data_IF_903599122759
#
_entry.id   IF_903599122759
#
_cell.length_a   1.000
_cell.length_b   1.000
_cell.length_c   1.000
_cell.angle_alpha   90.00
_cell.angle_beta   90.00
_cell.angle_gamma   90.00
#
_symmetry.space_group_name_H-M   'P 1'
#
loop_
_entity.id
_entity.type
_entity.pdbx_description
1 polymer ?
#
# COMPACT_ATOMS: atom_id res chain seq x y z
N UNK A 1 2.77 -31.39 8.00
CA UNK A 1 3.73 -30.73 9.22
C UNK A 1 3.43 -29.21 9.75
N UNK A 2 3.58 -29.10 11.08
CA UNK A 2 2.39 -27.58 11.19
C UNK A 2 3.20 -26.77 10.73
N UNK A 3 2.30 -25.45 9.98
CA UNK A 3 2.90 -24.22 9.76
C UNK A 3 3.88 -23.84 10.08
N UNK A 4 4.99 -23.67 9.15
CA UNK A 4 5.94 -22.86 9.64
C UNK A 4 5.68 -21.54 9.82
N UNK A 5 4.43 -20.58 9.55
CA UNK A 5 4.54 -19.28 9.81
C UNK A 5 4.03 -19.32 11.41
N UNK A 6 4.35 -19.79 12.12
CA UNK A 6 3.98 -19.78 13.11
C UNK A 6 4.89 -18.84 14.00
N UNK A 7 6.03 -18.83 13.29
CA UNK A 7 7.29 -17.61 13.55
C UNK A 7 6.77 -16.14 13.87
N UNK A 8 7.50 -15.36 14.55
CA UNK A 8 7.37 -13.94 14.61
C UNK A 8 7.78 -12.96 14.02
N UNK A 9 8.84 -13.06 13.71
CA UNK A 9 10.15 -12.92 13.09
C UNK A 9 11.06 -13.28 12.01
N UNK A 10 11.44 -12.89 11.14
CA UNK A 10 12.63 -13.30 10.02
C UNK A 10 13.88 -14.34 10.05
N UNK A 11 14.50 -13.91 11.50
CA UNK A 11 15.42 -14.69 12.50
C UNK A 11 14.88 -15.98 12.22
N UNK A 12 13.89 -16.08 12.99
CA UNK A 12 13.24 -17.64 13.38
C UNK A 12 12.78 -18.19 11.71
N UNK A 13 11.86 -17.18 11.17
CA UNK A 13 10.90 -18.07 9.86
C UNK A 13 12.35 -18.71 8.78
N UNK A 14 13.26 -17.62 8.48
CA UNK A 14 14.81 -18.15 7.47
C UNK A 14 15.25 -19.62 8.31
N UNK A 15 15.36 -19.71 9.61
CA UNK A 15 15.81 -20.64 9.90
C UNK A 15 15.26 -22.25 10.31
N UNK A 16 14.14 -21.85 10.21
CA UNK A 16 13.19 -23.28 9.96
C UNK A 16 12.80 -23.51 8.72
N UNK A 17 12.71 -22.55 7.67
CA UNK A 17 13.12 -23.01 6.26
C UNK A 17 14.05 -23.51 5.79
N UNK A 18 15.34 -22.97 6.46
CA UNK A 18 16.64 -23.57 5.65
C UNK A 18 17.24 -25.02 6.69
N UNK A 19 16.46 -25.66 7.27
CA UNK A 19 16.34 -27.20 7.89
C UNK A 19 15.50 -28.22 6.44
N UNK A 20 15.14 -27.46 5.41
CA UNK A 20 14.41 -28.11 4.05
C UNK A 20 15.85 -28.03 3.14
N UNK A 21 16.45 -28.82 2.56
CA UNK A 21 17.56 -28.89 1.54
C UNK A 21 17.32 -27.88 0.13
N UNK A 22 16.09 -27.72 0.08
CA UNK A 22 16.19 -26.74 -0.65
C UNK A 22 16.41 -25.28 -0.40
N UNK A 23 16.60 -24.79 0.83
CA UNK A 23 16.44 -23.81 0.73
C UNK A 23 17.63 -23.73 1.89
N UNK A 24 18.46 -24.57 2.37
CA UNK A 24 19.27 -24.30 2.96
C UNK A 24 20.59 -22.79 2.90
N UNK A 25 20.30 -22.83 1.76
CA UNK A 25 21.54 -22.10 1.54
C UNK A 25 21.06 -20.50 2.20
N UNK A 26 19.71 -20.42 2.64
CA UNK A 26 19.33 -19.26 3.31
C UNK A 26 20.30 -19.14 5.08
N UNK A 27 20.56 -20.14 5.34
CA UNK A 27 21.88 -20.11 6.44
C UNK A 27 22.89 -19.20 6.42
N UNK A 28 23.30 -19.81 5.25
CA UNK A 28 24.72 -19.04 4.82
C UNK A 28 24.38 -17.48 4.16
N UNK A 29 23.11 -16.88 3.90
CA UNK A 29 23.15 -15.94 3.17
C UNK A 29 23.13 -14.37 4.17
N UNK A 30 23.70 -13.15 3.55
CA UNK A 30 23.03 -11.88 4.78
C UNK A 30 21.27 -12.06 4.88
N UNK A 31 21.51 -11.74 6.33
CA UNK A 31 20.20 -11.81 6.88
C UNK A 31 19.04 -11.09 5.59
N UNK A 32 19.39 -9.70 5.10
CA UNK A 32 18.71 -8.69 4.24
C UNK A 32 17.99 -9.51 3.00
N UNK A 33 19.20 -9.97 2.50
CA UNK A 33 18.73 -11.06 1.23
C UNK A 33 18.31 -12.09 1.49
N UNK A 34 18.26 -12.49 2.67
CA UNK A 34 17.53 -13.86 2.72
C UNK A 34 15.41 -13.74 3.01
N UNK A 35 16.08 -12.28 3.95
CA UNK A 35 14.43 -11.79 4.01
C UNK A 35 13.62 -11.22 2.63
N UNK A 36 14.16 -10.39 1.71
CA UNK A 36 14.41 -9.78 0.63
C UNK A 36 13.42 -10.79 -0.90
N UNK A 37 13.89 -12.07 -0.56
CA UNK A 37 13.97 -13.43 -1.43
C UNK A 37 12.43 -13.80 -1.06
N UNK A 38 12.51 -14.53 0.31
CA UNK A 38 11.52 -14.50 1.07
C UNK A 38 10.25 -13.73 1.37
N UNK A 39 10.25 -12.39 0.68
CA UNK A 39 8.97 -11.43 2.06
C UNK A 39 7.80 -11.13 0.54
N UNK A 40 8.24 -11.64 -0.69
CA UNK A 40 6.54 -12.18 -1.36
C UNK A 40 6.13 -13.08 -1.14
N UNK A 41 7.20 -14.30 -0.85
CA UNK A 41 6.36 -15.63 -0.46
C UNK A 41 5.59 -15.61 0.88
N UNK A 42 6.45 -15.13 1.90
CA UNK A 42 6.16 -14.85 3.36
C UNK A 42 4.82 -14.12 3.00
N UNK A 43 4.62 -13.23 2.67
CA UNK A 43 3.42 -12.21 2.59
C UNK A 43 2.02 -12.92 2.29
N UNK A 44 2.24 -13.38 0.98
CA UNK A 44 1.43 -14.36 0.74
C UNK A 44 0.86 -15.53 1.26
N UNK A 45 1.69 -16.56 1.98
CA UNK A 45 1.44 -17.64 3.25
C UNK A 45 0.87 -17.30 3.82
N UNK A 46 1.21 -16.13 4.46
CA UNK A 46 0.70 -15.66 6.01
C UNK A 46 -0.73 -14.97 5.38
N UNK A 47 -1.00 -14.67 4.54
CA UNK A 47 -2.23 -14.10 4.18
C UNK A 47 -3.16 -15.63 4.10
N UNK A 48 -2.48 -16.66 3.42
CA UNK A 48 -3.78 -17.65 2.86
C UNK A 48 -3.71 -17.67 4.34
N UNK A 49 -2.65 -18.53 5.02
CA UNK A 49 -2.93 -19.18 6.19
C UNK A 49 -4.09 -18.66 7.34
N UNK A 50 -4.25 -17.15 7.15
CA UNK A 50 -4.89 -16.62 8.17
C UNK A 50 -6.80 -16.30 7.60
N UNK A 51 -6.45 -15.62 6.04
CA UNK A 51 -7.54 -15.33 5.27
C UNK A 51 -8.59 -16.44 4.65
N UNK A 52 -7.65 -17.32 3.85
CA UNK A 52 -8.04 -18.25 3.04
C UNK A 52 -7.18 -19.74 2.98
N UNK A 53 -7.35 -20.23 4.81
CA UNK A 53 -6.85 -21.67 5.12
C UNK A 53 -7.39 -22.82 3.87
N UNK A 54 -8.55 -23.06 3.30
CA UNK A 54 -8.69 -23.82 2.43
C UNK A 54 -8.32 -23.71 1.54
N UNK A 55 -7.18 -23.19 0.98
CA UNK A 55 -6.65 -23.08 -0.23
C UNK A 55 -5.12 -23.99 0.35
N UNK A 56 -4.80 -23.82 1.62
CA UNK A 56 -3.63 -24.81 1.93
C UNK A 56 -3.62 -25.94 1.76
N UNK A 57 -5.21 -26.70 1.56
CA UNK A 57 -5.06 -28.19 1.94
C UNK A 57 -5.45 -28.11 -0.34
N UNK A 58 -5.26 -27.02 -1.26
CA UNK A 58 -4.95 -27.39 -2.31
C UNK A 58 -3.72 -28.23 -2.76
N UNK A 59 -4.02 -29.42 -4.00
CA UNK A 59 -2.24 -30.07 -4.25
C UNK A 59 -1.29 -29.26 -5.24
N UNK A 60 -2.17 -28.19 -5.60
CA UNK A 60 -1.69 -27.11 -6.81
C UNK A 60 -2.33 -25.86 -6.36
N UNK A 61 -1.46 -25.02 -6.04
CA UNK A 61 -1.84 -23.43 -6.43
C UNK A 61 -1.17 -22.61 -7.62
N UNK A 62 -2.29 -22.01 -7.84
CA UNK A 62 -1.89 -20.89 -9.20
C UNK A 62 -2.03 -19.95 -8.80
N UNK A 63 -0.96 -18.70 -8.96
CA UNK A 63 -0.83 -17.40 -8.55
C UNK A 63 -0.90 -16.41 -9.77
N UNK A 64 -1.40 -15.24 -9.80
CA UNK A 64 -1.27 -14.14 -10.17
C UNK A 64 -0.81 -13.29 -9.31
N UNK A 65 0.31 -12.32 -9.97
CA UNK A 65 1.14 -11.38 -9.01
C UNK A 65 0.71 -10.13 -10.74
N UNK A 66 -0.20 -9.53 -9.86
CA UNK A 66 -0.45 -8.13 -10.70
C UNK A 66 0.51 -7.05 -10.48
N UNK A 67 1.08 -6.26 -11.41
CA UNK A 67 1.63 -5.25 -11.05
C UNK A 67 3.29 -5.75 -11.21
N UNK A 68 3.83 -6.80 -10.99
CA UNK A 68 5.13 -7.48 -10.76
C UNK A 68 5.90 -6.32 -10.78
N UNK A 69 7.24 -6.21 -10.50
CA UNK A 69 8.17 -5.69 -10.36
C UNK A 69 9.39 -6.49 -10.73
N UNK A 70 10.52 -5.42 -10.69
CA UNK A 70 11.99 -6.37 -10.66
C UNK A 70 12.27 -7.07 -9.15
N UNK A 71 11.26 -6.74 -8.52
CA UNK A 71 11.90 -7.14 -6.86
C UNK A 71 10.88 -8.27 -6.92
N UNK A 72 9.62 -8.83 -7.21
CA UNK A 72 8.63 -9.73 -7.16
C UNK A 72 9.78 -10.81 -8.13
N UNK A 73 10.34 -10.63 -8.98
CA UNK A 73 10.82 -11.28 -10.72
C UNK A 73 12.27 -11.94 -9.77
N UNK A 74 12.52 -11.56 -8.82
CA UNK A 74 13.96 -11.72 -8.72
C UNK A 74 14.35 -13.54 -8.68
N UNK A 75 16.05 -13.37 -9.00
CA UNK A 75 15.65 -14.95 -9.32
C UNK A 75 14.74 -15.56 -10.48
N UNK A 76 13.96 -14.74 -11.26
CA UNK A 76 13.23 -15.53 -11.74
C UNK A 76 11.84 -16.23 -11.51
N UNK A 77 11.33 -15.25 -10.38
CA UNK A 77 10.28 -15.91 -9.10
C UNK A 77 10.61 -16.71 -8.46
N UNK A 78 11.69 -17.37 -8.82
CA UNK A 78 11.96 -19.11 -7.95
C UNK A 78 11.51 -19.23 -6.67
N UNK A 79 12.08 -18.28 -6.51
CA UNK A 79 11.53 -18.23 -4.64
C UNK A 79 9.93 -18.35 -3.60
N UNK A 80 9.06 -18.09 -4.65
CA UNK A 80 7.77 -18.31 -4.70
C UNK A 80 7.34 -20.22 -4.58
N UNK A 81 7.97 -20.94 -4.68
CA UNK A 81 8.01 -21.95 -4.09
C UNK A 81 8.41 -22.47 -3.18
N UNK A 82 8.60 -21.46 -2.05
CA UNK A 82 8.97 -21.23 -0.41
C UNK A 82 7.17 -21.58 0.09
N UNK A 83 6.68 -21.25 -0.93
CA UNK A 83 5.18 -21.10 0.26
C UNK A 83 4.30 -22.60 0.40
N UNK A 84 4.62 -23.68 -0.41
CA UNK A 84 4.08 -24.62 0.17
C UNK A 84 4.77 -24.76 1.52
N UNK A 85 5.69 -25.05 1.32
CA UNK A 85 6.45 -25.06 3.17
C UNK A 85 6.13 -24.06 4.08
N UNK A 86 5.86 -23.09 4.04
CA UNK A 86 5.57 -21.76 4.68
C UNK A 86 4.13 -22.42 5.40
N UNK A 87 3.42 -22.65 4.52
CA UNK A 87 1.73 -23.31 4.53
C UNK A 87 1.84 -24.74 5.49
N UNK A 88 3.25 -25.82 5.53
CA UNK A 88 3.30 -26.34 6.11
C UNK A 88 2.83 -27.69 5.22
N UNK A 89 2.72 -28.14 3.81
CA UNK A 89 2.14 -28.75 3.19
C UNK A 89 3.49 -29.23 1.56
N UNK A 90 3.06 -29.59 0.54
CA UNK A 90 4.16 -29.74 -0.20
C UNK A 90 3.28 -29.79 -1.30
N UNK A 91 2.47 -28.88 -1.71
CA UNK A 91 1.75 -28.48 -2.63
C UNK A 91 2.71 -27.93 -3.66
N UNK A 92 2.16 -28.19 -4.72
CA UNK A 92 2.90 -27.21 -6.12
C UNK A 92 2.63 -25.61 -6.30
N UNK A 93 3.23 -25.05 -6.60
CA UNK A 93 3.10 -23.69 -6.41
C UNK A 93 3.35 -23.40 -8.47
N UNK A 94 2.50 -22.48 -8.92
CA UNK A 94 2.91 -22.05 -10.73
C UNK A 94 2.41 -20.88 -9.97
N UNK A 95 3.33 -19.71 -10.64
CA UNK A 95 3.56 -17.97 -10.50
C UNK A 95 3.41 -17.97 -11.87
N UNK A 96 2.51 -16.64 -11.83
CA UNK A 96 2.40 -15.86 -13.46
C UNK A 96 2.73 -14.23 -12.91
N UNK A 97 3.41 -13.84 -13.39
CA UNK A 97 4.47 -12.08 -12.93
C UNK A 97 3.98 -11.56 -14.03
N UNK A 98 2.92 -10.52 -13.74
CA UNK A 98 2.17 -9.53 -14.57
C UNK A 98 2.41 -8.22 -14.37
N UNK A 99 3.30 -7.22 -15.37
CA UNK A 99 4.01 -6.22 -15.06
C UNK A 99 5.21 -5.44 -16.14
N UNK A 100 4.73 -4.42 -16.22
CA UNK A 100 5.07 -3.74 -17.36
C UNK A 100 7.06 -3.62 -16.67
N UNK A 101 7.48 -3.36 -15.76
CA UNK A 101 8.38 -3.20 -15.31
C UNK A 101 9.53 -4.51 -14.75
N UNK A 102 9.13 -5.42 -15.14
CA UNK A 102 9.57 -6.64 -15.02
C UNK A 102 10.44 -7.06 -15.60
N UNK A 103 12.06 -6.95 -14.93
CA UNK A 103 13.45 -6.83 -15.33
C UNK A 103 13.54 -8.66 -14.99
N UNK A 104 13.79 -9.06 -16.54
CA UNK A 104 14.15 -10.79 -16.42
C UNK A 104 15.56 -11.69 -15.79
N UNK A 105 15.88 -10.56 -16.28
CA UNK A 105 17.38 -10.95 -15.47
C UNK A 105 17.61 -10.18 -14.40
N UNK A 106 17.25 -9.98 -13.60
CA UNK A 106 17.38 -9.24 -11.76
C UNK A 106 17.97 -10.61 -11.31
N UNK A 107 18.62 -10.68 -10.74
CA UNK A 107 19.23 -12.11 -9.47
C UNK A 107 19.83 -11.54 -8.86
N UNK A 108 19.66 -12.24 -7.46
CA UNK A 108 20.30 -12.22 -6.30
C UNK A 108 21.24 -12.72 -6.41
N UNK A 109 22.41 -12.60 -5.30
CA UNK A 109 23.29 -13.39 -4.53
C UNK A 109 23.40 -14.79 -4.41
N UNK A 110 22.27 -15.19 -4.19
CA UNK A 110 21.45 -16.31 -4.16
C UNK A 110 20.53 -17.27 -5.29
N UNK A 111 20.61 -16.14 -6.58
CA UNK A 111 20.80 -17.22 -7.41
C UNK A 111 20.33 -18.54 -8.33
N UNK A 112 22.35 -18.83 -7.77
CA UNK A 112 22.27 -20.21 -7.79
C UNK A 112 21.78 -21.26 -6.80
N UNK A 113 21.10 -20.69 -6.10
CA UNK A 113 20.60 -21.51 -4.60
C UNK A 113 19.14 -21.57 -5.15
N UNK A 114 18.52 -20.36 -5.57
CA UNK A 114 17.03 -20.52 -5.63
C UNK A 114 16.52 -22.11 -6.18
N UNK A 115 15.07 -22.17 -6.15
CA UNK A 115 14.55 -22.95 -6.51
C UNK A 115 14.29 -23.52 -8.08
N UNK A 116 14.16 -24.72 -8.41
CA UNK A 116 14.43 -25.04 -10.03
C UNK A 116 13.17 -24.60 -10.58
N UNK A 117 12.12 -24.39 -10.21
CA UNK A 117 10.92 -24.08 -11.20
C UNK A 117 10.71 -22.04 -10.89
N UNK A 118 10.94 -21.57 -12.56
CA UNK A 118 10.77 -19.91 -12.54
C UNK A 118 9.14 -20.11 -12.54
N UNK A 119 8.87 -18.66 -12.00
CA UNK A 119 7.72 -18.05 -12.44
C UNK A 119 7.68 -17.79 -13.86
N UNK A 120 6.28 -17.92 -14.70
CA UNK A 120 5.95 -17.05 -15.84
C UNK A 120 5.77 -15.76 -15.73
N UNK A 121 6.74 -14.78 -16.66
CA UNK A 121 7.12 -13.74 -16.34
C UNK A 121 6.29 -12.85 -17.89
N UNK A 122 5.51 -11.73 -17.51
CA UNK A 122 4.49 -11.46 -19.18
C UNK A 122 4.47 -9.77 -18.59
N UNK A 123 5.15 -9.34 -19.65
CA UNK A 123 4.98 -7.60 -20.19
C UNK A 123 3.75 -7.67 -20.80
N UNK A 124 2.55 -7.21 -20.28
CA UNK A 124 1.35 -7.20 -20.84
C UNK A 124 0.47 -6.46 -19.85
N UNK A 125 -0.45 -5.81 -20.72
CA UNK A 125 -1.64 -5.12 -19.65
C UNK A 125 -2.57 -6.71 -19.18
N UNK A 126 -3.15 -6.09 -18.22
CA UNK A 126 -3.91 -7.15 -17.58
C UNK A 126 -5.33 -7.83 -18.56
N UNK A 127 -5.76 -6.88 -18.94
CA UNK A 127 -7.02 -7.55 -20.05
C UNK A 127 -6.36 -8.40 -21.65
N UNK A 128 -5.40 -7.80 -22.12
CA UNK A 128 -4.27 -9.06 -23.09
C UNK A 128 -4.18 -9.78 -22.90
N UNK A 129 -3.30 -10.34 -21.26
CA UNK A 129 -3.05 -11.05 -20.51
C UNK A 129 -3.92 -12.46 -20.49
N UNK A 130 -5.18 -12.29 -19.55
CA UNK A 130 -6.40 -12.96 -19.68
C UNK A 130 -6.99 -13.22 -20.86
N UNK A 131 -6.73 -12.47 -21.66
CA UNK A 131 -7.49 -13.02 -23.19
C UNK A 131 -6.49 -13.72 -24.18
N UNK A 132 -5.47 -13.75 -23.78
CA UNK A 132 -4.03 -14.87 -23.99
C UNK A 132 -4.24 -15.84 -23.28
N UNK A 133 -4.93 -16.01 -21.91
CA UNK A 133 -4.75 -16.93 -21.49
C UNK A 133 -5.85 -18.09 -21.30
N UNK A 134 -6.90 -18.02 -22.50
CA UNK A 134 -8.01 -18.83 -22.70
C UNK A 134 -9.10 -19.56 -21.58
N UNK A 135 -9.21 -18.02 -20.62
CA UNK A 135 -9.99 -18.68 -19.56
C UNK A 135 -9.62 -19.44 -18.46
N UNK A 136 -8.02 -19.80 -18.30
CA UNK A 136 -7.65 -20.26 -17.14
C UNK A 136 -7.87 -19.73 -15.75
N UNK A 137 -7.89 -20.59 -14.82
CA UNK A 137 -8.81 -19.99 -13.42
C UNK A 137 -7.26 -19.76 -12.78
N UNK A 138 -7.19 -18.98 -12.07
CA UNK A 138 -6.52 -18.38 -10.77
C UNK A 138 -6.95 -19.31 -9.51
N UNK A 139 -6.15 -19.08 -8.71
CA UNK A 139 -6.30 -19.43 -7.07
C UNK A 139 -6.24 -18.29 -6.76
N UNK A 140 -5.94 -17.01 -6.97
CA UNK A 140 -5.17 -16.19 -6.23
C UNK A 140 -4.85 -14.98 -7.01
N UNK A 141 -5.34 -13.90 -6.54
CA UNK A 141 -4.07 -12.67 -7.51
C UNK A 141 -3.82 -12.12 -6.40
N UNK A 142 -2.46 -11.46 -6.17
CA UNK A 142 -1.87 -10.83 -5.27
C UNK A 142 -1.24 -9.70 -6.23
N UNK A 143 -1.78 -8.56 -5.47
CA UNK A 143 -1.30 -7.46 -5.40
C UNK A 143 -0.50 -6.54 -4.58
N UNK A 144 0.81 -5.98 -4.84
CA UNK A 144 2.04 -5.77 -4.24
C UNK A 144 1.84 -4.27 -4.31
N UNK A 145 1.44 -3.71 -3.27
CA UNK A 145 1.07 -2.23 -2.91
C UNK A 145 1.18 -1.45 -4.56
N UNK A 146 -0.83 -1.66 -4.57
CA UNK A 146 -1.02 -1.68 -6.08
C UNK A 146 -1.29 -0.46 -6.35
N UNK A 147 -1.54 0.60 -5.63
CA UNK A 147 -1.34 2.13 -5.88
C UNK A 147 -2.68 2.77 -7.27
N UNK A 148 -3.64 2.10 -6.54
CA UNK A 148 -5.19 2.08 -7.73
C UNK A 148 -5.36 3.58 -7.97
N UNK A 149 -4.95 4.69 -7.13
CA UNK A 149 -4.74 6.11 -7.84
C UNK A 149 -4.47 6.16 -9.01
N UNK A 150 -2.87 5.85 -9.37
CA UNK A 150 -2.40 5.81 -10.36
C UNK A 150 -2.54 4.52 -11.76
N UNK A 151 -2.82 3.58 -11.62
CA UNK A 151 -2.90 1.86 -11.94
C UNK A 151 -4.95 1.77 -12.40
N UNK A 152 -5.33 2.89 -12.21
CA UNK A 152 -7.34 2.57 -12.25
C UNK A 152 -7.35 1.83 -13.47
N UNK A 153 -6.84 1.51 -14.31
CA UNK A 153 -6.77 0.91 -15.82
C UNK A 153 -7.53 -0.92 -15.01
N UNK A 154 -7.05 -1.05 -14.14
CA UNK A 154 -7.04 -2.88 -13.42
C UNK A 154 -8.19 -2.88 -12.50
N UNK A 155 -9.17 -1.41 -12.67
CA UNK A 155 -10.64 -1.21 -12.41
C UNK A 155 -11.58 -0.99 -13.04
N UNK A 156 -11.25 -1.31 -14.25
CA UNK A 156 -12.05 -0.93 -15.56
C UNK A 156 -12.71 -2.41 -16.04
N UNK A 157 -13.83 -2.11 -17.19
CA UNK A 157 -14.35 -3.95 -17.46
C UNK A 157 -13.18 -4.35 -17.91
N UNK A 158 -13.46 -5.89 -17.65
CA UNK A 158 -12.21 -6.71 -18.06
C UNK A 158 -11.09 -6.63 -16.96
N UNK A 159 -10.94 -5.97 -16.17
CA UNK A 159 -9.92 -6.16 -14.90
C UNK A 159 -10.16 -7.02 -13.67
N UNK A 160 -9.75 -6.78 -12.92
CA UNK A 160 -9.84 -7.55 -11.33
C UNK A 160 -11.14 -7.95 -11.52
N UNK A 161 -12.32 -6.89 -11.86
CA UNK A 161 -13.61 -7.42 -10.97
C UNK A 161 -14.06 -8.89 -11.84
N UNK A 162 -13.77 -9.06 -13.16
CA UNK A 162 -13.45 -10.41 -14.12
C UNK A 162 -13.08 -11.31 -12.85
N UNK A 163 -12.10 -11.38 -12.25
CA UNK A 163 -11.49 -12.16 -11.80
C UNK A 163 -12.08 -12.99 -10.24
N UNK A 164 -12.55 -12.07 -10.00
CA UNK A 164 -13.38 -11.63 -8.40
C UNK A 164 -14.71 -12.62 -8.78
N UNK A 165 -15.49 -12.00 -9.85
CA UNK A 165 -16.61 -12.49 -10.52
C UNK A 165 -16.59 -14.16 -10.44
N UNK A 166 -15.09 -14.48 -11.13
CA UNK A 166 -15.01 -16.36 -11.58
C UNK A 166 -14.36 -17.05 -10.47
N UNK A 167 -14.53 -16.40 -9.42
CA UNK A 167 -14.15 -16.86 -7.74
C UNK A 167 -12.70 -16.66 -7.42
N UNK A 168 -12.13 -16.01 -7.97
CA UNK A 168 -10.74 -15.88 -7.58
C UNK A 168 -10.44 -15.12 -6.85
N UNK A 169 -9.69 -15.62 -5.31
CA UNK A 169 -9.34 -14.40 -4.67
C UNK A 169 -8.25 -13.45 -4.85
N UNK A 170 -8.21 -12.23 -4.19
CA UNK A 170 -7.49 -11.18 -4.90
C UNK A 170 -6.66 -10.45 -3.22
N UNK A 171 -5.74 -10.88 -3.12
CA UNK A 171 -5.09 -10.01 -1.77
C UNK A 171 -3.99 -8.86 -2.45
N UNK A 172 -4.42 -7.89 -1.79
CA UNK A 172 -3.08 -6.57 -1.47
C UNK A 172 -2.58 -6.88 -0.19
N UNK A 173 -1.16 -6.25 -0.73
CA UNK A 173 -0.89 -5.83 0.79
C UNK A 173 -0.12 -3.75 0.22
N UNK A 174 0.10 -3.16 1.46
CA UNK A 174 0.68 -1.85 0.97
C UNK A 174 1.64 -1.62 2.43
N UNK A 175 2.11 -0.38 2.15
CA UNK A 175 2.92 -0.32 3.36
C UNK A 175 2.93 -0.06 4.61
N UNK A 176 1.43 0.31 4.92
CA UNK A 176 1.17 1.06 6.32
C UNK A 176 -0.48 0.74 5.98
N UNK A 177 -0.61 0.90 7.42
CA UNK A 177 -3.09 0.96 7.64
C UNK A 177 -3.32 2.60 6.97
N UNK A 178 -2.44 3.37 7.14
CA UNK A 178 -3.03 4.46 6.17
C UNK A 178 -3.20 4.57 4.43
N UNK A 179 -2.06 3.83 4.27
CA UNK A 179 -1.87 3.78 2.39
C UNK A 179 -3.21 2.57 2.04
N UNK A 180 -2.96 1.60 3.13
CA UNK A 180 -4.43 0.71 2.64
C UNK A 180 -5.47 1.44 3.22
N UNK A 181 -6.03 2.50 4.21
CA UNK A 181 -7.49 3.12 3.99
C UNK A 181 -7.45 3.89 2.89
N UNK A 182 -6.47 4.89 2.23
CA UNK A 182 -6.70 4.82 0.80
C UNK A 182 -6.85 4.19 -0.41
N UNK A 183 -5.84 2.81 -0.70
CA UNK A 183 -6.39 1.85 -1.32
C UNK A 183 -7.58 1.56 -0.74
N UNK A 184 -8.47 1.46 -0.25
CA UNK A 184 -9.56 1.35 0.29
C UNK A 184 -11.25 2.18 -0.17
N UNK A 185 -10.33 3.35 0.06
CA UNK A 185 -11.36 4.19 -0.26
C UNK A 185 -11.42 4.70 -1.78
N UNK A 186 -10.38 4.19 -2.89
CA UNK A 186 -10.45 4.87 -4.10
C UNK A 186 -10.98 3.10 -4.78
N UNK A 187 -11.23 2.08 -4.46
CA UNK A 187 -11.79 0.73 -4.64
C UNK A 187 -13.24 1.32 -4.51
N UNK A 188 -13.70 1.68 -3.46
CA UNK A 188 -14.97 2.03 -3.02
C UNK A 188 -15.41 2.92 -4.04
N UNK A 189 -14.70 3.97 -4.34
CA UNK A 189 -15.06 4.81 -5.30
C UNK A 189 -15.45 4.40 -6.74
N UNK A 190 -14.83 3.00 -6.85
CA UNK A 190 -14.93 2.29 -8.25
C UNK A 190 -16.24 1.48 -8.10
N UNK A 191 -16.93 1.48 -6.53
CA UNK A 191 -17.71 0.26 -6.05
C UNK A 191 -16.78 -1.06 -6.06
N UNK A 192 -15.85 -1.17 -5.91
CA UNK A 192 -15.42 -2.63 -5.27
C UNK A 192 -15.37 -2.86 -3.88
N UNK A 193 -15.84 -3.97 -3.06
CA UNK A 193 -15.73 -3.87 -1.68
C UNK A 193 -14.38 -4.50 -1.01
N UNK A 194 -13.32 -3.26 -0.85
CA UNK A 194 -12.23 -4.25 0.20
C UNK A 194 -12.48 -4.38 1.93
N UNK A 195 -11.97 -5.87 2.76
CA UNK A 195 -11.73 -6.00 3.56
C UNK A 195 -12.24 -4.88 4.43
N UNK A 196 -12.95 -5.08 5.55
CA UNK A 196 -13.13 -3.29 6.58
C UNK A 196 -11.83 -3.86 7.74
N UNK A 197 -10.83 -4.33 7.98
CA UNK A 197 -9.37 -4.35 8.40
C UNK A 197 -8.34 -4.61 7.59
N UNK A 198 -6.99 -4.63 7.56
CA UNK A 198 -5.75 -5.00 7.20
C UNK A 198 -5.63 -5.56 8.24
N UNK A 199 -4.36 -6.66 8.12
CA UNK A 199 -3.89 -7.46 8.94
C UNK A 199 -1.94 -7.16 8.92
N UNK A 200 -1.53 -7.16 10.22
CA UNK A 200 0.51 -6.72 9.88
C UNK A 200 0.79 -8.03 9.78
N UNK A 201 1.62 -7.52 8.91
CA UNK A 201 2.60 -8.28 8.37
C UNK A 201 4.01 -8.26 9.33
N UNK A 202 4.18 -9.63 9.87
CA UNK A 202 5.57 -9.43 10.45
C UNK A 202 6.80 -9.16 8.90
N UNK A 203 6.98 -10.25 8.27
CA UNK A 203 7.46 -10.40 7.65
C UNK A 203 7.67 -9.43 6.36
N UNK A 204 7.45 -8.55 6.98
CA UNK A 204 7.73 -6.78 5.58
C UNK A 204 9.36 -6.98 5.05
N UNK A 205 9.37 -6.35 4.20
CA UNK A 205 10.44 -5.25 3.64
C UNK A 205 11.19 -4.70 4.25
N UNK A 206 12.01 -4.31 5.21
CA UNK A 206 12.02 -2.60 5.30
C UNK A 206 13.39 -2.13 4.24
N UNK A 207 12.55 -0.90 3.41
CA UNK A 207 13.10 0.14 2.40
C UNK A 207 13.78 1.26 2.72
N UNK A 208 13.32 1.75 4.12
CA UNK A 208 13.42 2.91 5.04
C UNK A 208 14.90 2.84 5.13
N UNK A 209 15.24 4.51 5.39
CA UNK A 209 16.44 5.02 5.65
C UNK A 209 16.37 5.38 7.25
N UNK A 210 17.41 6.04 7.79
CA UNK A 210 17.18 6.65 8.79
C UNK A 210 16.22 7.74 9.32
N UNK A 211 15.29 8.08 7.96
CA UNK A 211 14.97 9.51 7.66
C UNK A 211 13.40 8.79 7.73
N UNK A 212 13.01 7.65 7.27
CA UNK A 212 11.93 7.16 6.13
C UNK A 212 11.78 5.27 6.87
N UNK A 213 10.44 5.16 7.28
CA UNK A 213 10.38 3.25 7.45
C UNK A 213 9.54 3.09 6.43
N UNK A 214 9.80 2.22 5.33
CA UNK A 214 8.79 2.02 4.02
C UNK A 214 9.07 0.44 4.41
N UNK A 215 7.97 -0.15 4.51
CA UNK A 215 7.96 -1.47 4.81
C UNK A 215 7.05 -1.94 3.56
N UNK A 216 7.81 -2.54 3.00
CA UNK A 216 7.52 -3.35 1.62
C UNK A 216 6.79 -4.68 2.40
N UNK A 217 4.90 -4.75 1.92
CA UNK A 217 4.36 -5.75 2.39
C UNK A 217 4.15 -5.81 3.59
N UNK A 218 3.84 -4.56 4.23
CA UNK A 218 3.79 -4.34 5.53
C UNK A 218 2.20 -4.78 6.03
N UNK A 219 1.22 -4.75 5.28
CA UNK A 219 -0.03 -4.37 5.21
C UNK A 219 -0.62 -5.40 4.41
N UNK A 220 -1.56 -6.50 5.38
CA UNK A 220 -2.19 -7.51 3.93
C UNK A 220 -3.63 -6.81 4.42
N UNK A 221 -4.09 -7.30 2.93
CA UNK A 221 -6.15 -7.41 3.12
C UNK A 221 -6.32 -7.78 1.82
N UNK A 222 -7.88 -7.76 0.95
CA UNK A 222 -8.66 -8.40 0.03
C UNK A 222 -9.26 -7.74 -0.46
N UNK A 223 -9.58 -7.57 -1.49
CA UNK A 223 -10.80 -7.18 -2.12
C UNK A 223 -12.12 -8.41 -2.24
N UNK A 224 -13.03 -8.00 -1.80
CA UNK A 224 -13.98 -9.01 -1.00
C UNK A 224 -14.92 -8.71 -2.79
N UNK A 225 -14.95 -8.04 -3.11
CA UNK A 225 -16.01 -7.95 -4.24
C UNK A 225 -16.08 -6.88 -5.26
N UNK A 226 -16.45 -7.52 -6.52
CA UNK A 226 -16.91 -6.59 -7.71
C UNK A 226 -17.80 -5.92 -7.41
N UNK A 227 -17.75 -4.45 -8.19
CA UNK A 227 -18.94 -3.70 -8.31
C UNK A 227 -20.64 -4.39 -8.85
N UNK A 228 -20.99 -3.85 -8.44
CA UNK A 228 -22.70 -3.65 -9.00
C UNK A 228 -22.70 -3.67 -10.07
N UNK A 229 -23.22 -4.70 -10.87
CA UNK A 229 -23.57 -3.86 -12.52
C UNK A 229 -24.56 -2.86 -12.41
N UNK A 230 -23.71 -1.82 -12.65
CA UNK A 230 -24.24 0.21 -13.73
C UNK A 230 -23.86 0.90 -12.21
N UNK A 231 -22.91 0.14 -11.67
CA UNK A 231 -22.53 1.10 -10.57
C UNK A 231 -21.38 2.52 -11.03
N UNK A 232 -22.37 3.35 -10.80
CA UNK A 232 -21.67 4.28 -11.46
C UNK A 232 -20.13 4.96 -10.69
N UNK A 233 -19.39 5.41 -11.25
CA UNK A 233 -17.95 5.85 -10.47
C UNK A 233 -17.69 7.16 -9.95
N UNK A 234 -17.46 7.00 -8.25
CA UNK A 234 -17.69 8.00 -7.55
C UNK A 234 -16.17 9.06 -7.71
N UNK A 235 -16.89 10.14 -9.03
CA UNK A 235 -15.74 10.97 -9.49
C UNK A 235 -15.30 12.26 -8.40
N UNK A 236 -16.45 12.55 -7.64
CA UNK A 236 -16.26 13.42 -6.44
C UNK A 236 -15.45 13.42 -5.52
N UNK A 237 -15.79 12.03 -4.71
CA UNK A 237 -14.90 11.65 -4.06
C UNK A 237 -13.09 11.21 -4.73
N UNK A 238 -13.05 10.86 -5.58
CA UNK A 238 -11.63 10.81 -6.04
C UNK A 238 -10.94 11.99 -6.66
N UNK A 239 -11.83 13.60 -6.80
CA UNK A 239 -11.00 14.38 -7.11
C UNK A 239 -10.99 15.07 -5.85
N UNK A 240 -11.29 14.72 -4.60
CA UNK A 240 -11.26 15.33 -3.23
C UNK A 240 -9.84 14.19 -2.99
N UNK A 241 -9.58 13.23 -3.61
CA UNK A 241 -8.27 12.58 -2.91
C UNK A 241 -7.65 13.10 -3.77
N UNK A 242 -7.37 13.21 -4.83
CA UNK A 242 -6.32 14.50 -5.91
C UNK A 242 -6.10 15.60 -5.12
N UNK A 243 -7.55 16.18 -4.62
CA UNK A 243 -7.33 17.30 -3.78
C UNK A 243 -5.87 17.39 -2.71
N UNK A 244 -6.54 16.36 -1.52
CA UNK A 244 -5.79 15.96 -0.46
C UNK A 244 -4.13 15.68 -1.15
N UNK A 245 -3.87 14.75 -2.29
CA UNK A 245 -2.66 15.13 -2.54
C UNK A 245 -1.73 15.70 -2.76
N UNK A 246 -2.34 16.95 -3.51
CA UNK A 246 -2.07 18.16 -3.93
C UNK A 246 -1.96 19.09 -3.02
N UNK A 247 -2.57 19.23 -1.71
CA UNK A 247 -2.58 19.77 -0.45
C UNK A 247 -1.26 19.49 0.61
N UNK A 248 -1.07 18.30 0.05
CA UNK A 248 -0.05 17.46 1.33
C UNK A 248 1.16 18.28 0.18
N UNK A 249 1.45 17.91 -0.89
CA UNK A 249 2.23 18.08 -1.23
C UNK A 249 3.15 19.46 -1.42
N UNK A 250 2.07 20.35 -1.75
CA UNK A 250 2.08 22.08 -1.41
C UNK A 250 2.58 22.17 0.21
N UNK A 251 2.15 21.73 1.25
CA UNK A 251 2.44 21.47 2.44
C UNK A 251 3.95 21.21 2.96
N UNK A 252 4.64 19.93 2.11
CA UNK A 252 5.51 19.44 2.20
C UNK A 252 6.55 20.73 1.49
N UNK A 253 6.14 21.36 0.72
CA UNK A 253 7.02 22.24 0.07
C UNK A 253 7.59 23.89 0.62
N UNK A 254 6.53 24.32 1.92
CA UNK A 254 6.12 25.34 2.04
C UNK A 254 7.04 24.85 3.75
N UNK A 255 6.14 24.43 4.08
CA UNK A 255 6.35 23.93 5.66
C UNK A 255 6.92 22.78 6.27
N UNK A 256 6.75 21.86 5.62
CA UNK A 256 7.52 20.78 6.41
C UNK A 256 6.48 19.65 6.09
N UNK A 257 6.92 18.01 6.68
CA UNK A 257 5.48 17.01 6.75
C UNK A 257 4.73 17.80 7.19
N UNK A 258 3.17 17.58 6.93
CA UNK A 258 1.89 17.84 7.88
C UNK A 258 1.94 17.48 9.85
N UNK A 259 2.41 18.02 10.14
CA UNK A 259 2.07 17.36 12.20
C UNK A 259 1.00 18.85 12.22
N UNK A 260 0.62 18.24 13.62
CA UNK A 260 -0.41 16.86 13.27
C UNK A 260 -1.25 16.39 12.31
N UNK A 261 -1.60 15.23 12.88
CA UNK A 261 -2.34 14.75 11.12
C UNK A 261 -3.70 15.42 11.33
N UNK A 262 -3.64 15.89 9.74
CA UNK A 262 -4.33 16.92 9.23
C UNK A 262 -6.39 16.03 9.34
N UNK A 263 -7.26 17.36 9.61
CA UNK A 263 -8.71 17.42 9.85
C UNK A 263 -8.96 16.25 11.35
N UNK A 264 -7.55 16.18 12.26
CA UNK A 264 -7.47 15.51 13.75
C UNK A 264 -7.94 16.87 14.79
N UNK A 265 -8.52 16.35 15.80
CA UNK A 265 -9.09 17.46 17.03
C UNK A 265 -7.63 17.43 17.54
N UNK A 266 -6.92 18.13 17.94
CA UNK A 266 -5.65 18.45 18.97
C UNK A 266 -5.80 19.68 19.82
N UNK A 267 -5.10 19.14 21.04
CA UNK A 267 -4.98 20.03 21.97
C UNK A 267 -3.77 20.72 21.85
N UNK A 268 -3.93 21.97 22.09
CA UNK A 268 -3.14 22.97 22.09
C UNK A 268 -2.77 23.87 23.28
N UNK A 269 -1.77 23.34 24.12
CA UNK A 269 -1.26 23.77 25.66
C UNK A 269 -0.65 25.50 25.54
N UNK A 270 -1.01 26.34 26.47
CA UNK A 270 -0.24 27.26 26.32
C UNK A 270 0.72 27.91 27.63
N UNK A 271 1.34 28.42 27.88
CA UNK A 271 2.53 28.59 28.88
C UNK A 271 1.53 28.52 29.93
N UNK A 272 1.00 29.14 30.34
CA UNK A 272 -0.20 30.19 31.26
C UNK A 272 -1.12 28.80 31.58
N UNK A 273 -1.09 27.41 30.82
CA UNK A 273 -2.12 26.71 31.17
C UNK A 273 -3.09 26.53 30.74
N UNK A 274 -3.50 27.39 29.79
CA UNK A 274 -4.72 27.57 29.24
C UNK A 274 -4.68 26.36 27.90
N UNK A 275 -5.61 25.96 28.08
CA UNK A 275 -5.54 24.81 26.43
C UNK A 275 -6.75 24.93 25.80
N UNK A 276 -6.85 24.53 24.25
CA UNK A 276 -7.83 24.93 23.62
C UNK A 276 -7.96 23.26 22.52
N UNK A 277 -9.26 22.48 22.26
CA UNK A 277 -9.26 21.70 21.14
C UNK A 277 -9.40 22.31 19.66
N UNK A 278 -8.51 22.62 18.74
CA UNK A 278 -8.87 22.33 17.59
C UNK A 278 -8.66 21.87 16.71
N UNK A 279 -9.50 21.63 15.57
CA UNK A 279 -9.21 20.98 14.37
C UNK A 279 -8.07 21.25 13.29
N UNK A 280 -6.81 21.05 13.26
CA UNK A 280 -6.28 20.73 12.30
C UNK A 280 -5.84 20.84 10.97
N UNK A 281 -6.02 21.30 10.38
CA UNK A 281 -6.35 21.59 8.91
C UNK A 281 -5.16 21.02 8.23
N UNK A 282 -3.99 22.47 7.55
CA UNK A 282 -2.56 22.26 7.28
C UNK A 282 -1.63 23.23 7.97
N UNK A 283 -0.18 23.52 7.87
CA UNK A 283 0.54 24.13 7.81
C UNK A 283 0.14 25.08 8.92
N UNK A 284 0.27 24.61 10.26
CA UNK A 284 -0.16 25.27 11.45
C UNK A 284 -1.09 25.79 11.11
N UNK A 285 -2.23 25.65 10.78
CA UNK A 285 -3.23 26.36 10.98
C UNK A 285 -4.63 25.38 11.32
N UNK A 286 -5.44 25.93 12.04
CA UNK A 286 -6.42 25.30 13.31
C UNK A 286 -8.00 25.92 12.95
N UNK A 287 -8.93 25.26 12.97
CA UNK A 287 -10.37 25.39 13.18
C UNK A 287 -10.67 25.08 14.34
N UNK A 288 -11.61 26.36 14.81
CA UNK A 288 -12.22 25.93 16.46
C UNK A 288 -13.70 25.33 16.16
N UNK A 289 -13.79 24.00 16.61
CA UNK A 289 -15.10 23.39 15.82
C UNK A 289 -16.53 24.52 17.00
N UNK A 290 -16.04 24.91 17.91
CA UNK A 290 -17.21 25.78 18.82
C UNK A 290 -18.05 26.76 17.46
N UNK A 291 -17.18 27.79 17.04
CA UNK A 291 -17.05 29.08 16.66
C UNK A 291 -16.84 29.02 15.44
N UNK A 292 -15.72 28.23 14.34
CA UNK A 292 -15.49 28.57 13.15
C UNK A 292 -14.07 29.06 13.44
N UNK A 293 -13.80 29.76 14.16
CA UNK A 293 -12.60 30.62 14.54
C UNK A 293 -11.33 30.21 13.90
N UNK A 294 -10.86 30.37 12.90
CA UNK A 294 -9.20 30.25 11.82
C UNK A 294 -8.24 30.83 12.49
N UNK A 295 -7.58 29.85 12.85
CA UNK A 295 -5.77 30.05 13.97
C UNK A 295 -4.96 29.84 13.17
N UNK A 296 -4.24 30.61 13.24
CA UNK A 296 -2.59 30.06 12.61
C UNK A 296 -1.25 30.13 13.64
N UNK A 297 -0.58 29.00 13.96
CA UNK A 297 0.03 28.90 15.25
C UNK A 297 1.69 29.13 13.85
N UNK A 298 2.40 30.59 14.81
CA UNK A 298 3.07 31.03 14.48
C UNK A 298 3.97 31.23 15.65
N UNK A 299 5.36 30.05 15.42
CA UNK A 299 5.89 29.88 16.97
C UNK A 299 5.05 29.80 17.63
N UNK A 300 5.35 30.03 19.16
CA UNK A 300 4.77 29.81 20.31
C UNK A 300 3.56 30.33 20.59
N UNK A 301 2.99 31.22 19.57
CA UNK A 301 1.58 32.24 18.76
C UNK A 301 0.63 32.01 18.16
N UNK A 302 -0.70 31.38 18.77
CA UNK A 302 -2.02 31.34 18.36
C UNK A 302 -2.42 32.61 17.55
N UNK A 303 -2.85 33.11 16.76
CA UNK A 303 -3.39 34.10 16.53
C UNK A 303 -4.49 33.63 14.95
N UNK A 304 -5.77 34.28 15.79
CA UNK A 304 -6.98 34.04 14.98
C UNK A 304 -6.57 35.01 13.24
N UNK A 305 -7.01 34.63 12.58
CA UNK A 305 -6.71 34.78 11.30
C UNK A 305 -7.85 34.78 10.06
N UNK A 306 -9.02 34.59 10.68
CA UNK A 306 -10.53 34.31 10.04
C UNK A 306 -11.76 33.39 10.67
N UNK A 307 -12.44 33.17 9.91
CA UNK A 307 -13.64 32.34 10.49
C UNK A 307 -14.18 31.53 9.19
N UNK A 308 -14.52 30.33 9.61
CA UNK A 308 -14.68 29.41 8.58
C UNK A 308 -16.48 29.48 8.80
N UNK A 309 -16.85 29.81 7.46
CA UNK A 309 -18.45 29.27 7.50
C UNK A 309 -19.35 28.54 8.47
N UNK A 310 -19.99 28.63 8.50
CA UNK A 310 -21.14 27.43 9.70
C UNK A 310 -21.33 26.00 8.72
N UNK A 311 -21.62 26.83 7.41
CA UNK A 311 -22.20 25.59 6.59
C UNK A 311 -21.02 24.58 6.23
N UNK A 312 -19.54 25.31 6.12
CA UNK A 312 -18.24 24.27 6.14
C UNK A 312 -17.86 23.35 7.16
N UNK A 313 -18.19 24.00 8.22
CA UNK A 313 -17.91 23.29 9.32
C UNK A 313 -18.68 22.30 9.98
N UNK A 314 -20.01 22.52 9.58
CA UNK A 314 -21.25 21.25 9.10
C UNK A 314 -20.94 20.32 8.85
N UNK A 315 -20.01 20.47 7.86
CA UNK A 315 -19.79 19.26 7.20
C UNK A 315 -18.45 18.31 7.11
N UNK A 316 -17.75 18.98 8.57
CA UNK A 316 -17.40 18.34 9.22
C UNK A 316 -17.23 16.60 9.38
N UNK A 317 -16.26 15.62 9.29
CA UNK A 317 -16.66 14.44 9.68
C UNK A 317 -16.41 14.35 10.61
N UNK A 318 -17.29 13.90 11.64
CA UNK A 318 -17.72 13.34 13.10
C UNK A 318 -17.41 11.81 13.59
N UNK A 319 -17.66 11.77 14.39
CA UNK A 319 -17.62 10.74 15.13
C UNK A 319 -17.66 9.28 14.20
N UNK A 320 -17.03 8.82 14.56
CA UNK A 320 -16.72 6.77 13.64
C UNK A 320 -16.13 7.36 12.11
N UNK A 321 -15.84 8.93 11.64
CA UNK A 321 -15.08 8.67 10.26
C UNK A 321 -14.03 8.09 10.06
N UNK A 322 -13.64 7.81 9.26
CA UNK A 322 -11.99 7.94 8.91
C UNK A 322 -10.83 8.74 9.23
N UNK A 323 -9.56 8.61 9.52
CA UNK A 323 -9.10 9.86 9.47
C UNK A 323 -8.54 10.19 8.11
N UNK A 324 -8.53 9.73 6.69
CA UNK A 324 -8.73 9.71 5.74
C UNK A 324 -9.80 10.71 5.28
N UNK A 325 -11.00 10.42 5.74
CA UNK A 325 -11.75 11.46 5.53
C UNK A 325 -11.81 12.80 6.35
N UNK A 326 -11.43 12.95 7.40
CA UNK A 326 -11.14 14.12 7.97
C UNK A 326 -10.03 14.83 7.33
N UNK A 327 -8.94 14.27 6.57
CA UNK A 327 -8.07 14.69 5.83
C UNK A 327 -8.50 15.26 4.99
N UNK A 328 -9.41 14.70 3.91
CA UNK A 328 -10.18 15.30 2.76
C UNK A 328 -11.00 16.42 3.43
N UNK A 329 -11.86 16.29 4.12
CA UNK A 329 -12.34 17.97 4.50
C UNK A 329 -11.06 19.11 5.10
N UNK A 330 -9.74 18.74 5.44
CA UNK A 330 -9.06 19.70 5.81
C UNK A 330 -8.26 20.45 4.70
N UNK A 331 -8.30 19.33 3.75
CA UNK A 331 -7.59 19.68 2.04
C UNK A 331 -8.57 20.46 1.40
N UNK A 332 -10.10 20.10 1.56
CA UNK A 332 -11.21 21.55 1.08
C UNK A 332 -10.94 22.40 1.96
N UNK A 333 -11.29 22.71 2.83
CA UNK A 333 -10.86 24.06 3.63
C UNK A 333 -9.66 24.40 2.87
N UNK A 334 -8.22 23.97 3.18
CA UNK A 334 -7.11 24.67 3.08
C UNK A 334 -7.54 25.36 1.27
N UNK A 335 -7.65 24.11 0.53
CA UNK A 335 -8.07 24.80 -0.71
C UNK A 335 -8.58 25.89 -1.30
N UNK A 336 -9.93 25.51 -0.45
CA UNK A 336 -10.68 27.23 -0.93
C UNK A 336 -10.65 28.13 -0.20
N UNK A 337 -9.98 28.13 1.44
CA UNK A 337 -10.08 29.95 2.32
C UNK A 337 -8.69 29.72 2.62
N UNK A 338 -7.47 29.00 2.45
CA UNK A 338 -6.69 29.42 2.96
C UNK A 338 -5.23 29.63 1.94
N UNK A 339 -5.26 29.40 0.92
CA UNK A 339 -4.44 29.37 -0.30
C UNK A 339 -4.48 30.72 -0.73
N UNK A 340 -5.30 31.58 -0.88
CA UNK A 340 -5.56 33.08 -1.09
C UNK A 340 -4.36 33.81 0.00
N UNK A 341 -3.01 33.54 -0.08
CA UNK A 341 -1.85 34.24 0.51
C UNK A 341 -0.70 33.57 0.89
N UNK A 342 -0.81 32.10 0.14
CA UNK A 342 0.90 31.28 -0.11
C UNK A 342 1.66 31.68 -1.18
N UNK A 343 2.52 31.54 -0.81
CA UNK A 343 3.74 31.25 -2.41
C UNK A 343 3.14 30.85 -3.27
N UNK A 344 3.12 30.90 -4.74
CA UNK A 344 2.81 30.17 -5.76
C UNK A 344 3.97 28.99 -5.41
N UNK A 345 3.13 27.73 -5.74
CA UNK A 345 3.84 26.65 -5.63
C UNK A 345 4.87 26.28 -6.51
N UNK A 346 6.20 25.82 -6.27
CA UNK A 346 7.22 25.80 -7.37
C UNK A 346 6.42 24.58 -8.14
N UNK A 347 6.57 25.25 -9.70
CA UNK A 347 6.29 24.51 -10.48
C UNK A 347 5.50 22.70 -10.54
N UNK A 348 4.69 22.29 -11.06
CA UNK A 348 4.10 21.07 -10.60
C UNK A 348 4.84 20.12 -11.79
N UNK A 349 5.69 20.32 -12.37
CA UNK A 349 6.65 19.99 -12.69
C UNK A 349 7.59 19.20 -12.10
N UNK A 350 8.10 19.53 -11.11
CA UNK A 350 9.47 19.20 -9.94
C UNK A 350 8.86 18.04 -8.90
N UNK A 351 7.37 18.38 -8.49
CA UNK A 351 6.88 17.20 -7.62
C UNK A 351 6.51 15.77 -8.32
N UNK A 352 6.21 15.45 -9.56
CA UNK A 352 6.23 14.22 -10.66
C UNK A 352 7.71 13.82 -10.79
N UNK A 353 8.81 14.60 -10.67
CA UNK A 353 10.30 14.35 -10.93
C UNK A 353 10.42 13.68 -9.76
N UNK A 354 10.37 14.34 -8.52
CA UNK A 354 10.41 14.06 -7.42
C UNK A 354 10.09 12.55 -6.76
N UNK A 355 8.43 12.68 -7.06
CA UNK A 355 8.10 11.40 -7.01
C UNK A 355 8.66 10.14 -7.60
N UNK A 356 8.93 10.40 -9.09
CA UNK A 356 9.73 9.25 -10.23
C UNK A 356 11.25 8.99 -9.34
N UNK A 357 12.02 10.12 -8.69
CA UNK A 357 12.65 9.56 -8.38
C UNK A 357 13.10 9.10 -6.44
N UNK A 358 11.91 8.96 -5.97
CA UNK A 358 11.43 7.88 -4.97
C UNK A 358 11.28 6.46 -4.91
N UNK A 359 10.48 6.15 -6.27
CA UNK A 359 10.27 5.20 -6.66
C UNK A 359 11.57 4.64 -7.07
N UNK A 360 12.66 5.55 -7.90
CA UNK A 360 13.66 4.89 -8.70
C UNK A 360 14.75 4.73 -7.37
N UNK A 361 15.01 5.54 -6.49
CA UNK A 361 15.45 5.46 -5.25
C UNK A 361 14.84 4.19 -4.30
N UNK A 362 13.68 3.89 -3.95
CA UNK A 362 13.50 2.84 -3.91
C UNK A 362 13.51 1.66 -4.53
N UNK A 363 13.69 1.27 -5.64
CA UNK A 363 14.08 0.26 -6.41
C UNK A 363 15.74 0.36 -6.41
N UNK A 364 15.93 1.30 -6.46
CA UNK A 364 17.58 1.06 -5.93
C UNK A 364 18.47 0.41 -4.38
N UNK A 365 17.42 0.95 -3.61
CA UNK A 365 17.20 0.52 -2.45
C UNK A 365 17.28 -1.15 -2.24
N UNK A 366 16.00 -1.68 -2.90
CA UNK A 366 15.76 -2.84 -3.03
C UNK A 366 16.85 -3.64 -3.35
N UNK A 367 17.05 -2.78 -5.09
CA UNK A 367 17.93 -3.96 -5.54
C UNK A 367 19.66 -4.09 -5.08
N UNK A 368 19.85 -3.28 -4.09
CA UNK A 368 20.72 -3.14 -3.02
C UNK A 368 20.60 -4.21 -2.41
N UNK A 369 19.85 -4.80 -1.57
CA UNK A 369 19.84 -6.03 -0.89
C UNK A 369 19.37 -7.18 -1.88
N UNK A 370 19.12 -7.12 -2.78
CA UNK A 370 19.89 -8.94 -3.36
C UNK A 370 21.17 -8.55 -4.18
N UNK A 371 22.34 -7.42 -4.05
CA UNK A 371 23.71 -7.67 -4.55
C UNK A 371 24.72 -8.22 -3.47
#
# INVERSE_FOLDING_TARGET
MAPILSCADWPSLIAVLAQDMAFKALNDARPETAAAVLAAPAAIARWIAVKAPAMAEKPRLKLLVLGAESTDAVDKGRWYQAIPRLLGNDATVEVHLLGAELAADFSSSLAAHAPPVAAHTQRALLADFLAACGGERFDLVVLFQPGFQKHRGWLQEGGIGGLLEAGTLVMGASYASDEYEMERFVLACHGFTASTSSMPNPFFLELGDEQSSIRWGGELWQIEASPVRGFQRDDARLLALENLNRMVLHSMNVVGAPSPLCGALTELSAADGRRRNLLHVFDHRFVDPDDGAIYLLNGDVLQQCGVLPAAELARYPRDAASHLERALWAADIKSRYLLDGYPAAAVAGEGMDRARGMFDTLRERAARLFR
#
